data_IF_684131282289
#
_entry.id   IF_684131282289
#
_cell.length_a   1.000
_cell.length_b   1.000
_cell.length_c   1.000
_cell.angle_alpha   90.00
_cell.angle_beta   90.00
_cell.angle_gamma   90.00
#
_symmetry.space_group_name_H-M   'P 1'
#
loop_
_entity.id
_entity.type
_entity.pdbx_description
1 polymer ?
#
# COMPACT_ATOMS: atom_id res chain seq x y z
N UNK A 1 7.82 -4.89 4.04
CA UNK A 1 7.78 -3.47 4.83
C UNK A 1 7.79 -4.23 6.06
N UNK A 2 8.83 -3.83 6.82
CA UNK A 2 9.11 -3.99 7.93
C UNK A 2 7.60 -3.79 8.98
N UNK A 3 7.45 -4.85 9.34
CA UNK A 3 5.95 -5.06 9.94
C UNK A 3 5.88 -3.97 11.02
N UNK A 4 6.68 -3.13 11.68
CA UNK A 4 6.46 -1.97 12.76
C UNK A 4 7.78 -3.29 14.17
N UNK A 5 8.53 -3.89 13.65
CA UNK A 5 9.37 -4.86 14.31
C UNK A 5 10.33 -3.80 14.88
N UNK A 6 10.65 -2.89 14.08
CA UNK A 6 11.57 -1.80 14.42
C UNK A 6 11.99 -0.40 14.25
N UNK A 7 11.96 0.20 15.33
CA UNK A 7 12.29 1.97 15.15
C UNK A 7 12.71 2.71 14.08
N UNK A 8 14.37 1.28 13.66
CA UNK A 8 14.83 1.83 12.69
C UNK A 8 14.69 1.91 11.30
N UNK A 9 14.80 2.46 10.74
CA UNK A 9 14.45 2.54 8.96
C UNK A 9 15.20 1.42 8.17
N UNK A 10 14.47 0.50 7.76
CA UNK A 10 14.86 -0.82 7.59
C UNK A 10 16.09 -0.49 6.05
N UNK A 11 15.87 0.58 5.61
CA UNK A 11 16.99 1.15 4.43
C UNK A 11 17.85 1.55 4.42
N UNK A 12 18.89 0.97 4.86
CA UNK A 12 20.73 1.34 5.25
C UNK A 12 21.13 1.78 3.85
N UNK A 13 22.08 2.95 3.46
CA UNK A 13 22.88 3.68 2.25
C UNK A 13 23.13 2.11 1.42
N UNK A 14 23.81 1.15 1.62
CA UNK A 14 23.81 0.08 0.88
C UNK A 14 22.98 -0.22 0.20
N UNK A 15 21.85 -1.37 1.26
CA UNK A 15 20.39 -1.38 0.41
C UNK A 15 19.97 -0.53 0.12
N UNK A 16 19.79 0.63 -0.14
CA UNK A 16 19.14 1.53 -1.02
C UNK A 16 20.26 2.23 -2.19
N UNK A 17 21.55 1.72 -2.48
CA UNK A 17 22.26 2.06 -3.12
C UNK A 17 22.39 0.29 -4.03
N UNK A 18 22.23 -0.54 -3.48
CA UNK A 18 21.82 -1.63 -4.59
C UNK A 18 20.79 -2.07 -5.10
N UNK A 19 19.54 -1.27 -4.89
CA UNK A 19 18.19 -1.39 -5.00
C UNK A 19 18.25 -0.05 -6.36
N UNK A 20 18.92 0.74 -5.72
CA UNK A 20 19.26 2.22 -7.58
C UNK A 20 19.55 1.32 -8.63
N UNK A 21 20.70 0.91 -7.96
CA UNK A 21 21.57 0.31 -9.07
C UNK A 21 21.14 -0.97 -10.10
N UNK A 22 20.34 -1.70 -9.43
CA UNK A 22 19.47 -2.67 -10.05
C UNK A 22 17.96 -2.26 -10.96
N UNK A 23 17.59 -1.32 -10.75
CA UNK A 23 16.50 -0.26 -10.97
C UNK A 23 16.84 0.59 -11.90
N UNK A 24 17.56 0.59 -11.78
CA UNK A 24 18.56 1.58 -13.20
C UNK A 24 18.57 0.54 -14.44
N UNK A 25 19.55 -0.64 -14.43
CA UNK A 25 19.39 -1.47 -14.66
C UNK A 25 18.11 -2.17 -15.59
N UNK A 26 17.11 -2.12 -14.62
CA UNK A 26 16.26 -2.98 -15.48
C UNK A 26 15.24 -1.80 -16.73
N UNK A 27 15.17 -0.14 -15.94
CA UNK A 27 14.98 0.30 -16.82
C UNK A 27 15.46 0.71 -18.03
N UNK A 28 16.75 0.57 -18.02
CA UNK A 28 17.51 0.66 -19.43
C UNK A 28 17.36 -0.96 -20.16
N UNK A 29 17.55 -2.00 -19.54
CA UNK A 29 17.05 -3.19 -20.21
C UNK A 29 15.95 -3.15 -21.19
N UNK A 30 15.24 -2.90 -20.03
CA UNK A 30 13.43 -2.81 -20.87
C UNK A 30 13.00 -1.76 -21.51
N UNK A 31 14.35 -0.94 -22.14
CA UNK A 31 14.10 0.47 -22.23
C UNK A 31 12.50 0.88 -22.31
N UNK A 32 12.30 1.42 -20.73
CA UNK A 32 11.61 1.63 -20.31
C UNK A 32 10.79 3.24 -20.81
N UNK A 33 9.83 3.53 -21.53
CA UNK A 33 9.20 4.96 -21.66
C UNK A 33 8.78 5.76 -20.18
N UNK A 34 8.05 4.58 -19.15
CA UNK A 34 7.56 5.10 -18.49
C UNK A 34 7.65 3.78 -16.54
N UNK A 35 7.82 4.62 -15.68
CA UNK A 35 7.83 3.62 -14.58
C UNK A 35 6.40 3.33 -13.65
N UNK A 36 5.54 2.42 -13.88
CA UNK A 36 4.62 2.03 -12.68
C UNK A 36 4.83 1.89 -11.28
N UNK A 37 4.66 2.29 -10.71
CA UNK A 37 4.89 2.10 -8.74
C UNK A 37 3.96 1.88 -7.70
N UNK A 38 3.85 1.13 -7.09
CA UNK A 38 3.15 0.82 -6.04
C UNK A 38 3.79 0.81 -4.76
N UNK A 39 4.70 0.51 -4.18
CA UNK A 39 5.47 0.65 -2.79
C UNK A 39 6.76 0.45 -2.89
N UNK A 40 7.29 1.08 -4.01
CA UNK A 40 9.24 0.73 -3.79
C UNK A 40 9.51 2.31 -4.34
N UNK A 41 9.74 2.83 -2.80
CA UNK A 41 9.86 4.25 -2.76
C UNK A 41 11.64 4.62 -3.19
N UNK A 42 12.47 3.34 -3.68
CA UNK A 42 13.97 3.67 -4.25
C UNK A 42 13.61 4.04 -5.89
N UNK A 43 12.64 3.54 -6.32
CA UNK A 43 12.40 3.87 -7.36
C UNK A 43 11.64 5.34 -8.31
N UNK A 44 11.07 5.72 -6.77
CA UNK A 44 11.21 7.64 -7.27
C UNK A 44 12.63 7.97 -7.35
N UNK A 45 13.39 7.41 -6.94
CA UNK A 45 14.61 8.58 -6.92
C UNK A 45 15.51 7.60 -8.91
N UNK A 46 15.48 6.23 -8.58
CA UNK A 46 15.92 5.35 -9.97
C UNK A 46 15.23 6.35 -11.24
N UNK A 47 13.85 6.44 -11.52
CA UNK A 47 13.31 6.72 -12.28
C UNK A 47 13.60 8.34 -12.61
N UNK A 48 13.88 9.38 -11.47
CA UNK A 48 14.71 10.48 -11.90
C UNK A 48 15.55 10.18 -11.80
N UNK A 49 16.79 9.63 -11.31
CA UNK A 49 18.03 9.72 -12.51
C UNK A 49 18.07 8.90 -13.40
N UNK A 50 17.02 8.34 -14.30
CA UNK A 50 16.61 7.55 -15.74
C UNK A 50 16.52 8.62 -16.64
N UNK A 51 15.73 9.76 -15.74
CA UNK A 51 14.69 10.72 -16.22
C UNK A 51 13.42 10.32 -16.88
N UNK A 52 13.22 9.35 -16.63
CA UNK A 52 11.74 8.64 -17.10
C UNK A 52 10.68 9.22 -16.15
N UNK A 53 8.99 9.19 -17.01
CA UNK A 53 7.82 9.83 -16.13
C UNK A 53 7.70 8.63 -15.25
N UNK A 54 7.22 8.97 -13.63
CA UNK A 54 6.59 8.16 -12.94
C UNK A 54 5.19 7.90 -12.63
N UNK A 55 4.45 7.02 -12.57
CA UNK A 55 3.21 7.34 -11.83
C UNK A 55 2.99 6.12 -10.79
N UNK A 56 2.26 7.01 -9.96
CA UNK A 56 2.07 5.98 -8.47
C UNK A 56 0.60 5.91 -8.61
N UNK A 57 0.61 4.21 -8.22
CA UNK A 57 -0.83 4.11 -7.64
C UNK A 57 -1.19 4.21 -5.81
N UNK A 58 -1.66 5.11 -5.59
CA UNK A 58 -1.95 5.40 -4.19
C UNK A 58 -3.26 5.24 -3.69
N UNK A 59 -3.98 5.19 -2.55
CA UNK A 59 -5.14 6.03 -1.94
C UNK A 59 -4.90 7.11 -1.77
N UNK A 60 -6.29 8.10 -1.96
CA UNK A 60 -6.24 9.18 -1.04
C UNK A 60 -6.11 9.93 0.05
N UNK A 61 -5.59 9.18 1.03
CA UNK A 61 -5.29 9.40 2.05
C UNK A 61 -3.80 9.77 2.20
N UNK A 62 -2.85 9.40 1.17
CA UNK A 62 -1.58 9.69 0.90
C UNK A 62 -1.54 10.56 -0.16
N UNK A 63 -2.59 11.09 -1.01
CA UNK A 63 -2.61 12.14 -2.15
C UNK A 63 -2.12 13.47 -1.73
N UNK A 64 -1.53 14.46 -2.80
CA UNK A 64 -1.20 15.61 -2.18
C UNK A 64 -2.42 16.92 -2.33
N UNK A 65 -3.76 16.36 -2.95
CA UNK A 65 -4.72 16.73 -2.67
C UNK A 65 -5.48 16.74 -1.62
N UNK A 66 -5.28 15.54 -0.92
CA UNK A 66 -5.51 15.38 0.94
C UNK A 66 -4.68 16.00 1.82
N UNK A 67 -4.03 16.20 1.44
CA UNK A 67 -3.08 16.82 2.74
C UNK A 67 -3.12 18.24 2.33
N UNK A 68 -3.71 18.73 1.08
CA UNK A 68 -4.05 20.08 0.93
C UNK A 68 -4.95 20.53 1.29
N UNK A 69 -6.26 19.58 1.18
CA UNK A 69 -7.52 20.25 0.91
C UNK A 69 -7.83 20.70 2.61
N UNK A 70 -8.58 21.85 1.87
CA UNK A 70 -9.35 22.77 3.59
C UNK A 70 -10.26 22.15 3.81
N UNK A 71 -11.24 21.17 3.36
CA UNK A 71 -11.95 20.26 3.74
C UNK A 71 -11.96 18.66 3.73
N UNK A 72 -12.26 18.32 4.81
CA UNK A 72 -12.24 16.75 5.07
C UNK A 72 -12.84 16.03 4.23
N UNK A 73 -13.65 16.51 3.65
CA UNK A 73 -14.73 15.34 2.80
C UNK A 73 -15.73 14.56 3.90
N UNK A 74 -16.65 14.11 3.29
CA UNK A 74 -17.02 12.77 4.32
C UNK A 74 -16.66 11.69 4.89
N UNK A 75 -15.38 11.58 4.90
CA UNK A 75 -14.41 10.47 4.89
C UNK A 75 -13.87 10.99 6.17
N UNK A 76 -13.67 9.82 7.51
CA UNK A 76 -13.45 9.96 8.80
C UNK A 76 -11.54 10.03 8.63
N UNK A 77 -11.37 11.61 8.71
CA UNK A 77 -10.05 12.12 8.05
C UNK A 77 -9.31 12.85 9.45
N UNK A 78 -7.97 12.97 9.36
CA UNK A 78 -7.20 13.71 10.50
C UNK A 78 -7.70 14.87 10.45
N UNK A 79 -7.74 15.38 11.55
CA UNK A 79 -8.14 17.19 12.01
C UNK A 79 -6.99 18.16 11.04
N UNK A 80 -7.47 18.78 10.08
CA UNK A 80 -6.58 19.92 9.47
C UNK A 80 -5.40 20.14 9.65
N UNK A 81 -5.68 20.52 10.67
CA UNK A 81 -4.17 20.83 11.99
C UNK A 81 -3.02 19.87 11.40
N UNK A 82 -3.53 18.68 11.98
CA UNK A 82 -2.84 17.25 11.51
C UNK A 82 -2.42 17.40 10.61
N UNK A 83 -3.05 17.68 9.53
CA UNK A 83 -2.66 17.09 8.25
C UNK A 83 -1.95 18.52 7.23
N UNK A 84 -1.67 19.44 7.86
CA UNK A 84 -0.84 20.61 8.07
C UNK A 84 0.07 20.46 8.54
N UNK A 85 0.40 19.94 9.68
CA UNK A 85 1.95 19.42 10.36
C UNK A 85 2.83 18.30 9.54
N UNK A 86 1.73 17.10 8.78
CA UNK A 86 2.36 16.28 8.61
C UNK A 86 2.84 16.84 7.20
N UNK A 87 2.19 18.02 6.62
CA UNK A 87 2.46 18.75 5.47
C UNK A 87 4.11 18.98 5.32
N UNK A 88 4.18 20.00 6.56
CA UNK A 88 5.15 20.80 6.96
C UNK A 88 6.80 19.66 7.07
N UNK A 89 6.20 18.39 7.28
CA UNK A 89 7.60 17.38 7.61
C UNK A 89 8.44 17.34 6.87
N UNK A 90 9.71 17.98 7.16
CA UNK A 90 10.78 17.64 5.86
C UNK A 90 11.62 16.85 6.40
N UNK A 91 11.53 15.78 7.10
CA UNK A 91 12.68 14.65 7.30
C UNK A 91 11.92 13.66 6.19
N UNK A 92 13.62 13.53 6.05
CA UNK A 92 13.42 12.36 4.77
C UNK A 92 15.21 11.14 5.36
N UNK A 93 15.17 10.03 5.16
CA UNK A 93 16.12 9.07 5.52
C UNK A 93 17.33 9.28 5.19
N UNK A 94 18.28 9.27 5.92
CA UNK A 94 19.92 9.85 5.42
C UNK A 94 20.34 8.87 4.39
N UNK A 95 20.11 8.04 4.45
CA UNK A 95 20.40 6.89 3.31
C UNK A 95 19.60 7.27 1.84
N UNK A 96 18.33 7.74 1.48
CA UNK A 96 17.94 8.25 0.35
C UNK A 96 18.48 9.46 0.01
N UNK A 97 18.95 10.54 0.81
CA UNK A 97 19.34 11.59 0.46
C UNK A 97 20.46 11.44 0.32
N UNK A 98 21.60 10.65 0.67
CA UNK A 98 22.93 10.36 0.69
C UNK A 98 22.90 9.42 -1.03
N UNK A 99 22.42 8.88 -1.62
CA UNK A 99 22.43 8.12 -2.78
C UNK A 99 21.92 8.94 -3.71
N UNK A 100 20.33 10.07 -3.58
CA UNK A 100 20.18 10.55 -4.43
C UNK A 100 21.20 11.97 -4.87
N UNK A 101 21.82 12.26 -4.06
CA UNK A 101 22.74 13.13 -4.07
C UNK A 101 23.91 12.36 -4.60
N UNK A 102 24.57 11.57 -4.43
CA UNK A 102 25.67 10.51 -5.42
C UNK A 102 25.24 10.27 -6.87
N UNK A 103 24.01 10.47 -7.35
CA UNK A 103 23.59 10.80 -8.77
C UNK A 103 23.35 12.02 -8.95
N UNK A 104 23.34 13.09 -8.27
CA UNK A 104 23.46 14.37 -8.40
C UNK A 104 21.42 14.59 -8.58
N UNK A 105 20.91 13.97 -7.49
CA UNK A 105 19.76 14.36 -7.96
C UNK A 105 19.32 15.57 -6.59
N UNK A 106 18.27 16.02 -6.39
CA UNK A 106 17.59 16.89 -5.61
C UNK A 106 16.24 16.36 -4.97
N UNK A 107 16.29 15.75 -3.77
CA UNK A 107 14.69 14.99 -3.43
C UNK A 107 14.28 16.62 -2.86
N UNK A 108 12.99 16.33 -3.24
CA UNK A 108 11.81 17.52 -2.31
C UNK A 108 11.96 18.13 -1.50
N UNK A 109 11.89 19.21 -0.98
CA UNK A 109 12.02 19.61 0.30
C UNK A 109 10.80 18.77 1.99
N UNK A 110 9.95 18.38 1.07
CA UNK A 110 8.79 18.13 1.99
C UNK A 110 9.30 16.25 1.95
N UNK A 111 8.45 15.98 2.99
CA UNK A 111 8.41 13.88 2.89
C UNK A 111 7.33 13.59 1.68
N UNK A 112 5.85 14.73 1.97
CA UNK A 112 5.23 14.50 1.36
C UNK A 112 5.17 14.57 -0.26
N UNK A 113 6.02 15.39 -0.83
CA UNK A 113 6.75 15.73 -1.88
C UNK A 113 7.37 14.64 -2.42
N UNK A 114 8.11 13.97 -1.51
CA UNK A 114 9.32 12.93 -2.03
C UNK A 114 8.74 12.17 -2.70
N UNK A 115 7.42 11.63 -1.59
CA UNK A 115 6.50 10.42 -2.30
C UNK A 115 5.77 10.50 -3.79
N UNK A 116 5.78 11.81 -3.95
CA UNK A 116 4.88 12.01 -5.28
C UNK A 116 5.48 12.00 -6.69
N UNK A 117 4.60 11.17 -7.74
CA UNK A 117 5.27 11.14 -8.49
C UNK A 117 4.90 11.95 -9.76
N UNK A 118 4.94 12.13 -11.16
CA UNK A 118 4.51 13.27 -11.75
C UNK A 118 3.08 13.11 -12.54
N UNK A 119 2.51 11.96 -11.63
CA UNK A 119 0.97 11.38 -11.82
C UNK A 119 0.90 10.44 -10.93
N UNK A 120 -0.03 11.01 -9.56
CA UNK A 120 -0.44 9.96 -8.89
C UNK A 120 -1.69 9.39 -9.00
N UNK A 121 -1.84 8.62 -9.56
CA UNK A 121 -2.92 7.24 -9.75
C UNK A 121 -3.92 7.28 -8.69
N UNK A 122 -5.07 8.25 -8.06
CA UNK A 122 -5.94 8.16 -7.15
C UNK A 122 -6.91 6.18 -7.31
N UNK A 123 -6.33 5.47 -6.64
CA UNK A 123 -7.33 3.74 -6.24
C UNK A 123 -8.01 3.98 -5.64
N UNK A 124 -8.79 4.96 -4.89
CA UNK A 124 -10.21 5.19 -4.12
C UNK A 124 -11.02 4.63 -4.76
N UNK A 125 -12.30 4.59 -3.59
CA UNK A 125 -13.10 4.78 -3.88
C UNK A 125 -13.82 6.38 -4.35
N UNK A 126 -14.70 6.67 -5.22
CA UNK A 126 -15.16 8.22 -5.33
C UNK A 126 -15.40 8.33 -4.10
N UNK A 127 -16.12 8.25 -2.98
CA UNK A 127 -17.20 8.62 -1.97
C UNK A 127 -15.59 9.17 -1.03
N UNK A 128 -14.77 8.88 -1.06
CA UNK A 128 -13.62 9.57 -0.53
C UNK A 128 -13.57 10.91 -0.94
N UNK A 129 -13.72 10.54 -2.37
CA UNK A 129 -13.16 12.09 -3.12
C UNK A 129 -14.23 13.30 -3.25
N UNK A 130 -15.52 13.09 -2.29
CA UNK A 130 -17.08 13.89 -1.86
C UNK A 130 -15.85 15.72 -1.48
N UNK A 131 -15.11 15.67 -0.94
CA UNK A 131 -14.67 17.01 -0.70
C UNK A 131 -13.90 17.73 -1.75
N UNK A 132 -12.92 17.85 -2.14
CA UNK A 132 -12.30 18.72 -2.65
C UNK A 132 -11.97 17.99 -4.50
N UNK A 133 -12.13 19.24 -5.19
CA UNK A 133 -11.38 18.27 -6.42
C UNK A 133 -10.10 18.13 -6.20
N UNK A 134 -9.93 16.57 -7.29
CA UNK A 134 -8.08 16.38 -7.34
C UNK A 134 -7.60 17.57 -8.08
N UNK A 135 -6.04 17.57 -7.74
CA UNK A 135 -5.35 18.77 -7.95
C UNK A 135 -4.13 17.94 -8.67
N UNK A 136 -3.41 18.08 -9.94
CA UNK A 136 -2.38 18.21 -10.13
C UNK A 136 -1.27 17.86 -9.10
N UNK A 137 -0.31 16.77 -8.99
CA UNK A 137 -0.56 15.36 -10.00
C UNK A 137 -1.76 14.43 -9.66
N UNK A 138 -2.44 14.34 -8.96
CA UNK A 138 -3.53 13.63 -8.46
C UNK A 138 -4.38 13.14 -9.61
N UNK A 139 -4.36 12.12 -9.98
CA UNK A 139 -5.73 11.56 -11.07
C UNK A 139 -6.69 10.64 -10.69
N UNK A 140 -7.53 10.89 -10.44
CA UNK A 140 -8.40 10.12 -10.09
C UNK A 140 -8.99 8.43 -11.20
N UNK A 141 -8.44 7.09 -10.85
CA UNK A 141 -8.46 5.79 -11.68
C UNK A 141 -9.34 4.74 -10.85
N UNK A 142 -10.12 5.12 -10.02
CA UNK A 142 -11.17 4.50 -8.80
C UNK A 142 -9.86 3.00 -8.52
N UNK A 143 -10.39 1.91 -7.73
CA UNK A 143 -10.00 1.12 -7.20
C UNK A 143 -9.67 -0.04 -8.68
N UNK A 144 -7.96 -0.28 -8.40
CA UNK A 144 -7.60 -1.27 -9.09
C UNK A 144 -7.29 -2.42 -8.34
N UNK A 145 -8.16 -3.54 -9.10
CA UNK A 145 -8.30 -4.75 -8.92
C UNK A 145 -8.40 -5.44 -10.04
N UNK A 146 -7.28 -7.25 -9.46
CA UNK A 146 -7.76 -8.25 -10.56
C UNK A 146 -8.33 -9.09 -9.92
N UNK A 147 -9.37 -9.47 -11.19
CA UNK A 147 -10.15 -10.99 -10.83
C UNK A 147 -9.46 -11.87 -11.27
N UNK A 148 -8.44 -12.48 -10.41
CA UNK A 148 -7.63 -14.11 -10.57
C UNK A 148 -9.39 -15.05 -11.63
N UNK A 149 -8.60 -15.64 -12.74
CA UNK A 149 -9.38 -16.70 -13.46
C UNK A 149 -9.57 -17.75 -12.37
N UNK A 150 -10.99 -18.41 -12.17
CA UNK A 150 -10.90 -19.35 -10.99
C UNK A 150 -12.08 -19.88 -10.98
N UNK A 151 -12.60 -20.64 -10.52
CA UNK A 151 -13.99 -21.35 -9.96
C UNK A 151 -13.87 -20.72 -8.46
N UNK A 152 -15.34 -19.98 -7.96
CA UNK A 152 -15.06 -19.72 -6.32
C UNK A 152 -14.93 -21.12 -5.18
N UNK A 153 -14.63 -21.20 -4.28
CA UNK A 153 -14.97 -21.26 -3.54
C UNK A 153 -16.39 -22.46 -3.27
N UNK A 154 -16.54 -23.57 -3.09
CA UNK A 154 -18.18 -24.36 -3.08
C UNK A 154 -18.74 -23.78 -1.88
N UNK A 155 -18.31 -23.00 -0.91
CA UNK A 155 -18.75 -22.53 0.37
C UNK A 155 -19.67 -21.09 -0.15
N UNK A 156 -18.98 -20.65 -1.29
CA UNK A 156 -19.41 -19.45 -1.62
C UNK A 156 -20.55 -19.43 -3.06
N UNK A 157 -20.54 -20.52 -3.38
CA UNK A 157 -21.47 -21.30 -4.51
C UNK A 157 -22.54 -21.74 -3.96
N UNK A 158 -22.75 -22.45 -3.20
CA UNK A 158 -23.98 -23.11 -2.21
C UNK A 158 -24.85 -21.92 -1.58
N UNK A 159 -25.95 -22.20 -1.67
CA UNK A 159 -27.17 -21.33 -1.10
C UNK A 159 -26.70 -21.21 0.24
N UNK A 160 -26.79 -19.93 1.21
CA UNK A 160 -25.99 -19.87 2.48
C UNK A 160 -27.41 -19.95 3.21
N UNK A 161 -27.15 -21.03 4.40
CA UNK A 161 -27.42 -21.20 5.75
C UNK A 161 -26.84 -20.24 6.61
N UNK A 162 -26.20 -19.78 6.68
CA UNK A 162 -25.64 -18.75 7.79
C UNK A 162 -24.68 -17.83 6.94
N UNK A 163 -24.54 -16.57 7.84
CA UNK A 163 -23.93 -15.79 6.89
C UNK A 163 -22.65 -16.00 7.00
N UNK A 164 -21.81 -15.33 5.81
CA UNK A 164 -20.94 -15.86 4.92
C UNK A 164 -20.06 -14.25 5.37
N UNK A 165 -18.75 -15.24 6.38
CA UNK A 165 -17.19 -13.94 6.85
C UNK A 165 -16.34 -14.05 5.50
N UNK A 166 -16.00 -13.33 5.24
CA UNK A 166 -14.46 -13.06 4.44
C UNK A 166 -13.11 -12.99 5.48
N UNK A 167 -12.00 -13.88 5.30
CA UNK A 167 -11.16 -13.10 6.61
C UNK A 167 -10.08 -13.19 5.80
N UNK A 168 -9.60 -12.01 5.62
CA UNK A 168 -8.19 -11.89 4.85
C UNK A 168 -6.96 -10.84 5.30
N UNK A 169 -5.90 -11.29 6.07
CA UNK A 169 -5.10 -10.09 6.63
C UNK A 169 -4.28 -9.70 5.55
N UNK A 170 -4.09 -10.49 4.52
CA UNK A 170 -3.04 -9.89 3.41
C UNK A 170 -1.61 -10.35 3.62
N UNK A 171 -1.16 -9.53 3.23
CA UNK A 171 0.70 -9.86 3.01
C UNK A 171 1.60 -9.65 4.61
N UNK A 172 0.77 -8.68 5.33
CA UNK A 172 1.55 -8.23 6.15
C UNK A 172 0.59 -8.43 7.54
N UNK A 173 -0.16 -9.61 7.02
CA UNK A 173 -0.95 -9.95 7.99
C UNK A 173 -0.10 -11.11 9.59
N UNK A 174 -0.58 -10.87 10.20
CA UNK A 174 -0.26 -11.76 11.93
C UNK A 174 -0.79 -13.15 11.94
N UNK A 175 -0.31 -14.21 11.52
CA UNK A 175 -0.53 -15.67 11.74
C UNK A 175 -1.45 -15.56 13.00
N UNK A 176 -0.55 -15.30 13.94
CA UNK A 176 -1.14 -15.36 15.86
C UNK A 176 -2.58 -14.39 15.61
N UNK A 177 -2.84 -13.40 15.04
CA UNK A 177 -3.90 -12.71 15.38
C UNK A 177 -4.84 -13.10 14.22
N UNK A 178 -4.68 -13.75 13.08
CA UNK A 178 -5.08 -14.93 12.05
C UNK A 178 -5.98 -15.55 13.24
N UNK A 179 -5.24 -16.87 13.96
CA UNK A 179 -5.76 -18.03 14.61
C UNK A 179 -6.43 -17.74 15.83
N UNK A 180 -6.37 -16.64 16.37
CA UNK A 180 -6.93 -15.83 17.62
C UNK A 180 -8.35 -15.70 16.82
N UNK A 181 -8.90 -14.82 15.52
CA UNK A 181 -9.78 -14.42 15.24
C UNK A 181 -10.81 -15.52 14.93
N UNK A 182 -9.80 -16.38 14.30
CA UNK A 182 -10.61 -17.99 13.29
C UNK A 182 -11.59 -18.64 14.28
N UNK A 183 -10.48 -18.89 15.96
CA UNK A 183 -10.93 -19.69 17.00
C UNK A 183 -12.25 -18.88 17.70
N UNK A 184 -12.18 -17.90 17.41
CA UNK A 184 -13.64 -16.56 18.04
C UNK A 184 -14.90 -17.27 17.14
N UNK A 185 -14.77 -16.84 15.64
CA UNK A 185 -15.45 -17.62 14.67
C UNK A 185 -15.90 -18.56 14.63
N UNK A 186 -14.86 -19.61 15.30
CA UNK A 186 -15.76 -21.09 15.25
C UNK A 186 -16.81 -21.19 16.07
N UNK A 187 -16.83 -20.17 16.95
CA UNK A 187 -17.90 -20.68 17.61
C UNK A 187 -19.68 -20.01 17.87
N UNK A 188 -19.40 -18.98 16.78
CA UNK A 188 -20.70 -18.44 16.28
C UNK A 188 -20.81 -19.05 15.21
N UNK A 189 -22.38 -18.55 14.67
CA UNK A 189 -23.26 -19.27 13.75
C UNK A 189 -23.25 -18.81 12.35
N UNK A 190 -21.79 -18.74 11.91
CA UNK A 190 -21.50 -18.14 10.71
C UNK A 190 -20.53 -19.12 10.11
N UNK A 191 -20.54 -18.95 8.49
CA UNK A 191 -19.54 -19.75 7.67
C UNK A 191 -18.28 -18.83 7.67
N UNK A 192 -16.73 -19.27 7.39
CA UNK A 192 -16.04 -18.34 7.33
C UNK A 192 -15.08 -18.69 6.71
N UNK A 193 -14.59 -17.76 5.26
CA UNK A 193 -13.84 -18.19 4.39
C UNK A 193 -12.77 -17.82 4.55
N UNK A 194 -12.05 -18.24 4.21
CA UNK A 194 -10.13 -17.62 4.47
C UNK A 194 -9.45 -17.34 3.47
N UNK A 195 -8.68 -16.29 3.23
CA UNK A 195 -7.73 -15.61 1.92
C UNK A 195 -6.65 -16.36 2.71
N UNK A 196 -5.93 -16.55 3.46
CA UNK A 196 -4.91 -16.24 4.08
C UNK A 196 -4.62 -17.73 4.79
N UNK A 197 -4.83 -18.62 4.41
CA UNK A 197 -5.04 -19.97 5.17
C UNK A 197 -3.87 -20.00 5.30
N UNK A 198 -2.63 -20.07 4.59
CA UNK A 198 -1.13 -21.02 4.31
C UNK A 198 -0.38 -19.65 5.50
N UNK A 199 -0.54 -18.58 6.36
CA UNK A 199 -0.38 -18.10 7.35
C UNK A 199 -1.28 -18.85 8.50
N UNK A 200 -1.70 -20.20 8.30
CA UNK A 200 -1.69 -20.95 9.58
C UNK A 200 -0.63 -21.89 10.02
N UNK A 201 -0.29 -22.30 11.06
CA UNK A 201 0.10 -23.67 10.88
C UNK A 201 -0.63 -24.53 11.18
N UNK A 202 0.17 -26.31 11.06
CA UNK A 202 -1.40 -27.24 10.90
C UNK A 202 -1.66 -27.17 11.94
N UNK A 203 -1.56 -27.36 13.57
CA UNK A 203 -1.65 -27.32 14.71
C UNK A 203 -2.73 -26.52 14.99
N UNK A 204 -2.95 -24.94 14.36
CA UNK A 204 -4.14 -23.80 14.43
C UNK A 204 -5.28 -24.47 13.47
N UNK A 205 -4.83 -24.71 12.26
CA UNK A 205 -6.02 -25.23 11.64
C UNK A 205 -6.83 -26.47 12.05
N UNK A 206 -6.21 -27.72 12.09
CA UNK A 206 -6.91 -28.29 12.92
C UNK A 206 -8.25 -28.33 14.36
N UNK A 207 -7.23 -26.83 15.17
CA UNK A 207 -7.91 -26.88 15.83
C UNK A 207 -9.31 -26.16 15.56
N UNK A 208 -9.53 -25.71 14.47
CA UNK A 208 -10.48 -24.66 13.74
C UNK A 208 -11.90 -25.68 13.39
N UNK A 209 -13.18 -24.75 13.73
CA UNK A 209 -14.65 -25.71 13.53
C UNK A 209 -14.71 -25.71 12.15
N UNK A 210 -15.82 -26.32 12.16
CA UNK A 210 -16.11 -27.07 10.57
C UNK A 210 -16.57 -25.70 9.22
N UNK A 211 -16.71 -24.87 10.34
CA UNK A 211 -17.61 -23.71 9.86
C UNK A 211 -16.42 -22.54 9.20
N UNK A 212 -15.14 -22.82 9.05
CA UNK A 212 -13.61 -22.40 8.79
C UNK A 212 -13.28 -22.91 7.40
N UNK A 213 -13.29 -22.11 6.44
CA UNK A 213 -13.28 -22.22 5.03
C UNK A 213 -11.95 -22.30 4.12
#
# INVERSE_FOLDING_TARGET
LDQGRGVRHPFTTEKVRQRVTVELAAIRDFNADAVVIGSNPTMLISARIAGVPIFYARPYAYSTTYFSAKSAGEAPSAPGWLRALVRAISYKPASFTRVAREHGIKLPRRTVDMFSADVNLICSLFTELRGDPLTAPDVSVGPIYYRAPGELPQVVQEPKKRPLIYVGMGSSGSSHILAAVLRQLSTVPVDVLVGDGVLLSDADARSLGDNIH
#
